data_IF_622349652929
#
_entry.id   IF_622349652929
#
_cell.length_a   1.000
_cell.length_b   1.000
_cell.length_c   1.000
_cell.angle_alpha   90.00
_cell.angle_beta   90.00
_cell.angle_gamma   90.00
#
_symmetry.space_group_name_H-M   'P 1'
#
loop_
_entity.id
_entity.type
_entity.pdbx_description
1 polymer ?
#
# COMPACT_ATOMS: atom_id res chain seq x y z
N UNK A 1 -41.16 -0.40 58.81
CA UNK A 1 -40.45 -1.63 58.76
C UNK A 1 -38.87 -1.06 58.89
N UNK A 2 -38.34 -0.91 59.59
CA UNK A 2 -37.34 -0.63 59.89
C UNK A 2 -35.83 -1.46 58.82
N UNK A 3 -35.26 -0.73 58.31
CA UNK A 3 -34.34 -0.53 57.44
C UNK A 3 -33.16 -1.24 58.54
N UNK A 4 -32.60 -2.89 58.66
CA UNK A 4 -31.61 -3.21 58.73
C UNK A 4 -30.51 -2.42 57.99
N UNK A 5 -29.85 -2.00 59.25
CA UNK A 5 -29.24 -0.54 58.80
C UNK A 5 -27.57 -1.51 59.47
N UNK A 6 -26.90 -2.45 58.71
CA UNK A 6 -25.85 -3.45 58.63
C UNK A 6 -25.12 -2.55 57.08
N UNK A 7 -23.95 -2.38 57.44
CA UNK A 7 -23.06 -2.47 56.75
C UNK A 7 -22.38 -3.47 55.90
N UNK A 8 -22.34 -3.18 54.75
CA UNK A 8 -21.17 -4.24 54.16
C UNK A 8 -19.83 -4.99 54.87
N UNK A 9 -19.14 -4.10 56.16
CA UNK A 9 -18.34 -4.36 57.05
C UNK A 9 -18.78 -5.11 58.03
N UNK A 10 -20.37 -4.94 58.81
CA UNK A 10 -20.97 -5.70 59.36
C UNK A 10 -21.41 -6.96 59.33
N UNK A 11 -21.47 -7.63 58.02
CA UNK A 11 -21.95 -8.12 56.97
C UNK A 11 -20.72 -9.24 57.09
N UNK A 12 -19.63 -9.11 56.56
CA UNK A 12 -18.17 -9.50 56.88
C UNK A 12 -17.85 -9.76 58.08
N UNK A 13 -18.06 -9.00 59.06
CA UNK A 13 -17.54 -9.50 60.63
C UNK A 13 -19.03 -10.46 60.96
N UNK A 14 -20.17 -11.09 60.96
CA UNK A 14 -21.10 -12.04 60.93
C UNK A 14 -21.28 -12.84 59.57
N UNK A 15 -20.30 -13.41 58.48
CA UNK A 15 -20.69 -14.27 57.77
C UNK A 15 -19.98 -15.30 58.53
N UNK A 16 -21.15 -16.13 58.60
CA UNK A 16 -20.61 -17.66 59.62
C UNK A 16 -20.52 -18.58 57.94
N UNK A 17 -19.52 -19.13 57.89
CA UNK A 17 -19.33 -20.24 56.07
C UNK A 17 -20.27 -21.58 56.61
N UNK A 18 -20.36 -21.89 57.91
CA UNK A 18 -21.40 -23.09 58.59
C UNK A 18 -22.83 -22.92 57.73
N UNK A 19 -23.17 -21.65 57.69
CA UNK A 19 -24.42 -21.17 57.51
C UNK A 19 -25.05 -21.51 55.78
N UNK A 20 -24.31 -21.19 55.39
CA UNK A 20 -24.06 -21.28 53.99
C UNK A 20 -23.37 -22.90 53.19
N UNK A 21 -24.27 -24.17 53.33
CA UNK A 21 -24.54 -25.09 52.05
C UNK A 21 -24.03 -24.99 50.99
N UNK A 22 -22.70 -25.00 50.47
CA UNK A 22 -22.08 -25.15 48.74
C UNK A 22 -22.48 -26.59 48.92
N UNK A 23 -23.30 -26.58 47.50
CA UNK A 23 -24.04 -27.95 46.99
C UNK A 23 -22.56 -28.76 46.58
N UNK A 24 -22.73 -30.30 46.93
CA UNK A 24 -21.70 -30.74 46.34
C UNK A 24 -20.88 -31.01 44.69
N UNK A 25 -20.12 -31.35 44.07
CA UNK A 25 -19.91 -31.04 42.70
C UNK A 25 -20.73 -31.69 41.49
N UNK A 26 -21.07 -32.94 42.03
CA UNK A 26 -21.83 -33.50 41.29
C UNK A 26 -23.46 -33.27 41.06
N UNK A 27 -23.99 -32.08 42.06
CA UNK A 27 -24.89 -31.32 41.98
C UNK A 27 -24.95 -29.90 40.96
N UNK A 28 -24.14 -29.40 40.96
CA UNK A 28 -23.60 -28.25 40.17
C UNK A 28 -23.63 -29.21 38.77
N UNK A 29 -23.15 -30.57 38.34
CA UNK A 29 -23.01 -30.59 37.44
C UNK A 29 -24.30 -31.07 36.56
N UNK A 30 -25.02 -31.95 37.38
CA UNK A 30 -26.64 -32.00 37.12
C UNK A 30 -27.33 -30.92 36.96
N UNK A 31 -27.41 -29.53 37.50
CA UNK A 31 -27.91 -28.64 37.32
C UNK A 31 -28.16 -27.63 36.03
N UNK A 32 -26.35 -27.48 35.62
CA UNK A 32 -25.89 -26.62 34.54
C UNK A 32 -24.99 -27.54 33.60
N UNK A 33 -25.07 -28.51 33.66
CA UNK A 33 -24.51 -29.46 32.85
C UNK A 33 -25.10 -30.55 31.78
N UNK A 34 -25.95 -30.96 32.53
CA UNK A 34 -26.81 -31.54 31.94
C UNK A 34 -27.56 -31.14 30.77
N UNK A 35 -27.65 -30.19 30.53
CA UNK A 35 -29.10 -29.94 29.63
C UNK A 35 -28.21 -28.91 28.13
N UNK A 36 -26.74 -28.76 28.34
CA UNK A 36 -26.36 -28.70 27.01
C UNK A 36 -25.24 -30.00 26.50
N UNK A 37 -25.81 -29.95 25.46
CA UNK A 37 -25.56 -30.47 24.16
C UNK A 37 -23.98 -30.46 24.22
N UNK A 38 -22.75 -31.31 24.04
CA UNK A 38 -21.27 -31.28 23.93
C UNK A 38 -21.39 -30.86 22.09
N UNK A 39 -21.54 -29.46 21.98
CA UNK A 39 -20.81 -29.12 20.47
C UNK A 39 -19.43 -29.28 20.81
N UNK A 40 -18.90 -30.23 19.38
CA UNK A 40 -17.72 -30.43 19.22
C UNK A 40 -17.00 -29.23 18.82
N UNK A 41 -16.20 -28.55 20.16
CA UNK A 41 -15.43 -27.45 19.96
C UNK A 41 -14.19 -28.01 18.67
N UNK A 42 -14.40 -27.58 18.29
CA UNK A 42 -13.06 -28.24 16.69
C UNK A 42 -11.81 -27.10 16.84
N UNK A 43 -11.05 -27.04 17.98
CA UNK A 43 -9.67 -26.63 18.40
C UNK A 43 -8.83 -27.50 17.27
N UNK A 44 -8.81 -26.86 16.37
CA UNK A 44 -7.54 -26.85 15.51
C UNK A 44 -6.07 -27.45 15.95
N UNK A 45 -6.25 -27.24 17.61
CA UNK A 45 -4.63 -27.94 18.22
C UNK A 45 -4.72 -29.02 18.57
N UNK A 46 -5.86 -30.00 18.19
CA UNK A 46 -6.38 -31.33 19.04
C UNK A 46 -5.25 -32.18 18.32
N UNK A 47 -4.65 -31.98 16.87
CA UNK A 47 -3.94 -32.72 15.87
C UNK A 47 -2.55 -32.66 15.90
N UNK A 48 -1.85 -32.79 16.69
CA UNK A 48 0.02 -33.03 16.68
C UNK A 48 0.62 -31.98 15.65
N UNK A 49 0.67 -30.73 16.61
CA UNK A 49 1.91 -30.11 16.27
C UNK A 49 2.40 -29.20 17.96
N UNK A 50 3.13 -29.57 18.54
CA UNK A 50 3.74 -28.56 19.25
C UNK A 50 4.52 -27.52 18.75
N UNK A 51 4.30 -26.92 17.90
CA UNK A 51 5.31 -25.72 16.92
C UNK A 51 4.72 -24.38 17.76
N UNK A 52 5.33 -23.97 18.22
CA UNK A 52 5.14 -22.56 19.20
C UNK A 52 4.90 -21.57 17.96
N UNK A 53 3.62 -21.13 17.92
CA UNK A 53 3.01 -20.51 16.85
C UNK A 53 3.86 -19.22 16.98
N UNK A 54 4.02 -18.46 18.05
CA UNK A 54 4.83 -17.13 18.04
C UNK A 54 6.70 -17.77 18.22
N UNK A 55 7.79 -17.37 17.67
CA UNK A 55 9.11 -17.37 18.03
C UNK A 55 9.08 -16.54 18.86
N UNK A 56 10.43 -16.82 19.62
CA UNK A 56 10.89 -15.68 21.10
C UNK A 56 11.40 -14.82 20.35
N UNK A 57 10.84 -13.47 20.33
CA UNK A 57 11.30 -12.31 19.96
C UNK A 57 13.20 -11.94 20.45
N UNK A 58 13.26 -12.74 20.98
CA UNK A 58 14.86 -12.57 21.50
C UNK A 58 16.10 -13.71 21.08
N UNK A 59 15.49 -14.32 20.09
CA UNK A 59 16.19 -15.28 19.82
C UNK A 59 16.31 -15.40 17.97
N UNK A 60 17.06 -14.77 17.08
CA UNK A 60 17.68 -15.20 16.06
C UNK A 60 16.75 -15.62 14.78
N UNK A 61 15.99 -15.53 13.99
CA UNK A 61 15.34 -16.42 13.01
C UNK A 61 16.39 -17.26 12.11
N UNK A 62 16.79 -18.49 12.45
CA UNK A 62 17.85 -19.14 11.77
C UNK A 62 18.50 -20.06 12.92
N UNK A 63 19.03 -19.65 14.20
CA UNK A 63 19.43 -20.61 15.34
C UNK A 63 18.54 -22.02 15.62
N UNK A 64 19.29 -22.70 15.36
CA UNK A 64 18.97 -24.44 15.89
C UNK A 64 19.44 -24.48 17.37
N UNK A 65 18.94 -24.19 18.22
CA UNK A 65 19.53 -24.77 19.38
C UNK A 65 20.29 -26.07 19.53
N UNK A 66 19.98 -26.84 18.93
CA UNK A 66 21.04 -28.56 19.27
C UNK A 66 21.89 -28.16 18.09
N UNK A 67 22.29 -27.95 16.86
CA UNK A 67 22.83 -27.93 15.99
C UNK A 67 24.30 -28.68 16.70
N UNK A 68 24.91 -29.51 16.36
CA UNK A 68 26.28 -30.11 16.11
C UNK A 68 27.27 -29.39 15.69
N UNK A 69 27.22 -28.56 15.28
CA UNK A 69 28.03 -27.77 14.40
C UNK A 69 29.30 -26.88 15.74
N UNK A 70 28.65 -26.93 17.20
CA UNK A 70 29.20 -26.02 17.88
C UNK A 70 29.92 -27.08 18.95
N UNK A 71 30.17 -28.54 19.00
CA UNK A 71 30.81 -29.28 20.26
C UNK A 71 32.21 -29.53 19.37
N UNK A 72 33.51 -29.01 19.31
CA UNK A 72 34.49 -28.69 19.34
C UNK A 72 35.22 -29.55 20.02
N UNK A 73 35.65 -30.97 19.67
CA UNK A 73 36.36 -31.80 20.31
C UNK A 73 37.57 -31.49 18.77
N UNK A 74 39.40 -32.07 19.12
CA UNK A 74 39.91 -31.79 17.97
C UNK A 74 40.31 -33.07 17.83
N UNK A 75 39.97 -33.01 16.26
CA UNK A 75 40.33 -34.06 15.21
C UNK A 75 39.89 -34.68 14.49
N UNK A 76 38.74 -34.75 14.22
CA UNK A 76 37.58 -35.63 12.88
C UNK A 76 36.76 -34.49 12.27
N UNK A 77 37.22 -35.11 11.32
CA UNK A 77 36.44 -34.62 9.47
C UNK A 77 35.08 -34.84 9.44
N UNK A 78 33.58 -34.43 9.23
CA UNK A 78 32.43 -34.34 9.16
C UNK A 78 32.19 -35.32 8.21
N UNK A 79 30.86 -35.96 8.82
CA UNK A 79 30.40 -36.84 7.62
C UNK A 79 28.56 -36.58 8.29
N UNK A 80 27.78 -36.21 6.64
CA UNK A 80 26.52 -36.04 6.77
C UNK A 80 25.74 -37.28 7.19
N UNK A 81 24.21 -37.16 7.60
CA UNK A 81 23.15 -37.98 6.96
C UNK A 81 22.55 -37.83 8.30
N UNK A 82 20.88 -37.48 7.93
CA UNK A 82 19.82 -38.23 8.25
C UNK A 82 19.10 -39.34 9.47
N UNK A 83 18.45 -38.82 11.00
CA UNK A 83 17.96 -39.91 11.68
C UNK A 83 16.87 -39.00 12.59
N UNK A 84 15.73 -39.28 12.26
CA UNK A 84 14.56 -39.06 12.51
C UNK A 84 14.47 -39.06 14.22
N UNK A 85 14.02 -38.46 15.21
CA UNK A 85 13.74 -38.84 16.20
C UNK A 85 12.48 -38.01 16.87
N UNK A 86 12.28 -37.14 15.95
CA UNK A 86 10.96 -36.43 16.37
C UNK A 86 9.38 -37.92 15.81
N UNK A 87 9.86 -38.42 14.71
CA UNK A 87 8.59 -39.64 14.58
C UNK A 87 8.74 -41.14 15.71
N UNK A 88 10.02 -41.33 16.25
CA UNK A 88 9.98 -42.06 17.63
C UNK A 88 9.07 -41.75 18.64
N UNK A 89 9.26 -40.76 18.55
CA UNK A 89 8.56 -39.66 20.27
C UNK A 89 7.00 -39.55 19.57
N UNK A 90 6.81 -39.22 18.82
CA UNK A 90 5.20 -39.21 18.20
C UNK A 90 4.73 -40.23 18.22
N UNK A 91 5.42 -41.33 17.78
CA UNK A 91 4.87 -42.89 17.83
C UNK A 91 4.81 -43.41 19.31
N UNK A 92 5.42 -42.51 20.25
CA UNK A 92 5.66 -43.27 21.71
C UNK A 92 4.34 -42.84 22.12
N UNK A 93 4.38 -41.16 22.28
CA UNK A 93 2.89 -40.42 22.40
C UNK A 93 1.96 -40.79 21.77
N UNK A 94 1.82 -41.49 20.88
CA UNK A 94 0.11 -41.97 20.66
C UNK A 94 -0.45 -42.85 20.89
N UNK A 95 0.24 -43.57 21.74
CA UNK A 95 -0.67 -44.69 22.37
C UNK A 95 -0.46 -44.31 24.38
N UNK A 96 0.05 -43.20 24.78
CA UNK A 96 -1.33 -42.78 25.75
C UNK A 96 -1.99 -41.60 25.55
N UNK A 97 -3.54 -42.54 25.64
CA UNK A 97 -4.29 -41.80 25.75
C UNK A 97 -4.43 -40.57 26.82
N UNK A 98 -3.87 -39.50 26.35
CA UNK A 98 -4.61 -38.70 27.47
C UNK A 98 -5.58 -37.92 27.81
N UNK A 99 -6.36 -38.87 27.99
CA UNK A 99 -8.00 -38.21 27.54
C UNK A 99 -8.04 -38.60 29.09
N UNK A 100 -8.06 -37.39 29.98
CA UNK A 100 -8.94 -36.88 31.21
C UNK A 100 -7.43 -35.81 31.99
N UNK A 101 -6.32 -36.27 31.68
CA UNK A 101 -5.20 -35.58 32.06
C UNK A 101 -5.42 -34.26 31.71
N UNK A 102 -6.19 -32.91 31.25
CA UNK A 102 -6.33 -31.86 30.83
C UNK A 102 -7.25 -31.16 32.00
N UNK A 103 -6.12 -30.36 32.28
CA UNK A 103 -7.18 -29.41 33.27
C UNK A 103 -8.81 -29.29 32.87
N UNK A 104 -9.75 -29.27 33.52
CA UNK A 104 -10.97 -29.26 33.25
C UNK A 104 -11.56 -27.87 33.65
N UNK A 105 -11.34 -26.85 32.58
CA UNK A 105 -11.77 -25.96 32.44
C UNK A 105 -12.69 -25.62 32.36
N UNK A 106 -13.97 -25.92 33.59
CA UNK A 106 -14.97 -25.33 34.05
C UNK A 106 -15.09 -24.27 34.48
N UNK A 107 -15.73 -23.44 33.46
CA UNK A 107 -15.85 -21.89 33.38
C UNK A 107 -17.37 -21.79 33.98
N UNK A 108 -18.24 -22.32 35.37
CA UNK A 108 -19.79 -22.01 35.69
C UNK A 108 -19.88 -20.11 35.64
N UNK A 109 -20.97 -20.54 34.97
CA UNK A 109 -21.68 -18.66 34.64
C UNK A 109 -21.73 -18.46 35.91
N UNK A 110 -20.94 -16.83 35.98
CA UNK A 110 -21.11 -16.26 37.12
C UNK A 110 -22.47 -15.78 37.63
N UNK A 111 -22.51 -16.44 38.71
CA UNK A 111 -24.38 -16.37 40.13
C UNK A 111 -24.56 -15.19 39.29
N UNK A 112 -25.82 -14.90 38.86
CA UNK A 112 -26.82 -13.78 38.86
C UNK A 112 -27.10 -13.61 39.93
N UNK A 113 -26.43 -12.70 40.87
CA UNK A 113 -27.47 -12.32 42.13
C UNK A 113 -28.99 -11.77 41.82
N UNK A 114 -29.83 -11.73 42.66
CA UNK A 114 -31.09 -10.96 42.84
C UNK A 114 -30.57 -9.66 42.84
N UNK A 115 -31.59 -8.83 42.15
CA UNK A 115 -31.34 -7.21 42.46
C UNK A 115 -31.72 -6.79 43.76
N UNK A 116 -30.83 -6.38 45.02
CA UNK A 116 -31.05 -5.74 45.65
C UNK A 116 -32.05 -4.54 45.88
N UNK A 117 -32.71 -4.50 47.01
CA UNK A 117 -33.31 -2.98 47.33
C UNK A 117 -32.25 -2.14 47.46
N UNK A 118 -31.89 -1.03 46.44
CA UNK A 118 -31.02 0.37 46.48
C UNK A 118 -30.11 0.17 45.25
N UNK A 119 -29.46 -1.21 44.97
CA UNK A 119 -28.97 -1.21 43.73
C UNK A 119 -29.46 -0.53 42.65
N UNK A 120 -28.30 0.46 42.02
CA UNK A 120 -27.84 1.17 41.13
C UNK A 120 -28.29 0.78 39.83
N UNK A 121 -29.48 0.26 39.20
CA UNK A 121 -29.86 -0.50 37.80
C UNK A 121 -29.53 0.65 36.44
N UNK A 122 -28.21 -0.25 35.91
CA UNK A 122 -27.72 0.45 34.77
C UNK A 122 -29.09 1.45 33.73
N UNK A 123 -29.59 2.21 33.75
CA UNK A 123 -29.84 2.38 32.76
C UNK A 123 -29.28 2.65 31.28
N UNK A 124 -29.88 1.47 30.56
CA UNK A 124 -29.37 1.80 28.80
C UNK A 124 -30.32 2.57 28.18
N UNK A 125 -29.95 4.19 28.25
CA UNK A 125 -30.59 4.92 27.54
C UNK A 125 -30.99 4.45 26.12
N UNK A 126 -32.37 4.21 25.48
CA UNK A 126 -33.01 4.16 24.04
C UNK A 126 -31.58 4.91 23.46
N UNK A 127 -30.53 4.38 22.90
CA UNK A 127 -30.59 4.85 21.84
C UNK A 127 -30.92 5.13 20.02
N UNK A 128 -31.74 5.90 20.77
CA UNK A 128 -32.44 6.64 19.84
C UNK A 128 -31.35 7.67 18.74
N UNK A 129 -30.22 7.54 18.43
CA UNK A 129 -28.94 8.31 17.52
C UNK A 129 -29.88 7.59 16.15
N UNK A 130 -30.48 8.90 16.06
CA UNK A 130 -30.66 8.45 14.22
C UNK A 130 -29.31 8.95 13.29
N UNK A 131 -28.97 8.18 12.46
CA UNK A 131 -27.57 7.77 12.15
C UNK A 131 -27.97 8.99 10.78
N UNK A 132 -27.20 10.59 11.39
CA UNK A 132 -26.95 11.43 10.77
C UNK A 132 -25.85 11.42 9.94
N UNK A 133 -25.91 11.26 8.73
CA UNK A 133 -25.17 10.61 7.93
C UNK A 133 -24.82 12.06 7.28
N UNK A 134 -23.63 12.74 7.55
CA UNK A 134 -23.60 13.94 6.21
C UNK A 134 -23.36 13.70 4.63
N UNK A 135 -24.50 13.19 4.23
CA UNK A 135 -24.39 13.09 2.34
C UNK A 135 -24.31 13.96 1.31
N UNK A 136 -23.42 15.22 2.31
CA UNK A 136 -22.56 15.95 1.52
C UNK A 136 -20.83 15.48 1.33
N UNK A 137 -20.87 14.98 2.80
CA UNK A 137 -19.52 14.66 2.37
C UNK A 137 -19.28 13.59 1.47
N UNK A 138 -17.78 14.50 0.76
CA UNK A 138 -17.63 13.60 -0.33
C UNK A 138 -18.48 13.68 -1.55
N UNK A 139 -19.45 14.21 -1.86
CA UNK A 139 -20.21 15.06 -2.63
C UNK A 139 -19.11 16.23 -3.66
N UNK A 140 -19.09 15.38 -4.70
CA UNK A 140 -18.53 16.32 -6.09
C UNK A 140 -19.12 17.52 -5.64
N UNK A 141 -18.12 18.39 -5.31
CA UNK A 141 -18.79 19.91 -5.87
C UNK A 141 -19.02 20.36 -7.21
N UNK A 142 -20.18 20.84 -7.20
CA UNK A 142 -20.94 20.64 -8.60
C UNK A 142 -19.73 21.29 -9.56
N UNK A 143 -18.78 22.23 -9.08
CA UNK A 143 -17.40 21.96 -9.87
C UNK A 143 -16.68 21.23 -10.10
N UNK A 144 -16.46 20.28 -9.39
CA UNK A 144 -15.61 18.73 -9.41
C UNK A 144 -16.36 17.85 -10.75
N UNK A 145 -17.67 17.80 -10.45
CA UNK A 145 -18.44 17.30 -11.53
C UNK A 145 -18.06 17.67 -13.34
N UNK A 146 -18.06 18.82 -12.99
CA UNK A 146 -18.01 20.14 -14.21
C UNK A 146 -16.72 19.42 -14.73
N UNK A 147 -15.89 19.61 -14.51
CA UNK A 147 -13.94 19.39 -14.00
C UNK A 147 -14.39 17.53 -14.97
N UNK A 148 -14.61 17.05 -14.14
CA UNK A 148 -14.60 15.80 -14.67
C UNK A 148 -15.70 15.56 -15.95
N UNK A 149 -16.63 16.07 -16.28
CA UNK A 149 -17.29 15.69 -17.54
C UNK A 149 -16.39 16.43 -18.67
N UNK A 150 -15.79 17.48 -18.65
CA UNK A 150 -14.84 18.60 -19.09
C UNK A 150 -13.31 17.21 -19.44
N UNK A 151 -12.81 16.74 -18.86
CA UNK A 151 -11.79 15.76 -18.60
C UNK A 151 -12.09 14.76 -19.35
N UNK A 152 -13.36 14.16 -19.33
CA UNK A 152 -13.91 12.93 -19.86
C UNK A 152 -14.09 13.27 -21.60
N UNK A 153 -14.50 14.52 -21.61
CA UNK A 153 -14.70 15.19 -23.33
C UNK A 153 -13.09 15.05 -23.39
N UNK A 154 -12.20 15.81 -22.86
CA UNK A 154 -10.67 15.89 -23.07
C UNK A 154 -9.95 14.24 -23.68
N UNK A 155 -10.43 13.22 -23.23
CA UNK A 155 -10.07 11.97 -23.21
C UNK A 155 -10.29 11.56 -24.86
N UNK A 156 -11.28 12.27 -25.08
CA UNK A 156 -12.18 11.21 -26.28
C UNK A 156 -11.48 12.44 -27.49
N UNK A 157 -11.21 13.92 -27.63
CA UNK A 157 -11.02 14.71 -28.69
C UNK A 157 -10.53 16.14 -28.10
N UNK A 158 -10.26 16.94 -28.42
CA UNK A 158 -9.84 18.01 -28.82
C UNK A 158 -10.91 18.94 -27.96
N UNK A 159 -10.51 19.77 -26.63
CA UNK A 159 -11.62 20.77 -26.10
C UNK A 159 -11.42 22.17 -27.10
N UNK A 160 -12.22 22.73 -26.74
CA UNK A 160 -12.98 24.23 -27.73
C UNK A 160 -11.85 24.73 -26.51
N UNK A 161 -11.27 26.05 -27.04
CA UNK A 161 -10.58 27.04 -26.11
C UNK A 161 -10.89 27.42 -25.44
N UNK A 162 -12.36 28.01 -25.06
CA UNK A 162 -13.14 28.00 -23.80
C UNK A 162 -13.32 27.02 -23.05
N UNK A 163 -13.06 26.43 -23.26
CA UNK A 163 -13.16 25.02 -22.22
C UNK A 163 -12.21 25.00 -21.66
N UNK A 164 -11.13 24.67 -22.49
CA UNK A 164 -9.55 24.61 -22.13
C UNK A 164 -9.17 25.62 -21.33
N UNK A 165 -9.72 26.81 -21.38
CA UNK A 165 -9.61 28.01 -20.39
C UNK A 165 -9.80 27.76 -18.49
N UNK A 166 -11.11 27.21 -18.86
CA UNK A 166 -12.40 26.79 -17.90
C UNK A 166 -11.46 25.78 -16.98
N UNK A 167 -11.41 24.78 -17.69
CA UNK A 167 -10.55 23.76 -17.04
C UNK A 167 -9.19 24.28 -15.84
N UNK A 168 -7.94 25.42 -16.90
CA UNK A 168 -7.32 25.90 -16.30
C UNK A 168 -7.74 26.50 -15.34
N UNK A 169 -8.59 27.58 -15.34
CA UNK A 169 -9.03 28.16 -14.18
C UNK A 169 -9.34 27.88 -12.45
N UNK A 170 -10.59 26.31 -13.20
CA UNK A 170 -10.77 25.66 -12.09
C UNK A 170 -9.74 24.75 -11.16
N UNK A 171 -8.42 24.43 -11.88
CA UNK A 171 -7.65 24.08 -11.17
C UNK A 171 -6.71 24.57 -10.85
N UNK A 172 -6.54 26.04 -10.91
CA UNK A 172 -6.06 26.80 -10.05
C UNK A 172 -6.38 27.87 -9.08
N UNK A 173 -7.75 27.70 -9.19
CA UNK A 173 -8.58 28.08 -7.98
C UNK A 173 -8.52 26.79 -7.25
N UNK A 174 -8.88 25.47 -6.92
CA UNK A 174 -8.58 24.65 -6.18
C UNK A 174 -7.78 22.82 -7.04
N UNK A 175 -6.44 23.12 -6.06
CA UNK A 175 -5.88 22.12 -7.28
C UNK A 175 -5.36 20.60 -6.31
N UNK A 176 -6.84 20.27 -5.52
CA UNK A 176 -7.18 19.10 -5.26
C UNK A 176 -8.03 18.48 -5.92
N UNK A 177 -9.02 19.41 -6.90
CA UNK A 177 -10.03 18.39 -8.07
C UNK A 177 -9.06 17.68 -9.01
N UNK A 178 -8.02 18.07 -9.61
CA UNK A 178 -7.18 16.98 -9.63
C UNK A 178 -7.20 15.78 -9.60
N UNK A 179 -7.80 15.06 -7.88
CA UNK A 179 -7.66 14.10 -7.42
C UNK A 179 -9.19 13.58 -7.70
N UNK A 180 -9.92 14.59 -8.35
CA UNK A 180 -11.18 14.14 -8.71
C UNK A 180 -11.31 13.91 -10.38
N UNK A 181 -11.30 14.52 -10.70
CA UNK A 181 -11.31 14.17 -12.45
C UNK A 181 -10.84 12.85 -13.31
N UNK A 182 -10.49 11.90 -12.35
CA UNK A 182 -10.56 10.54 -12.59
C UNK A 182 -9.93 10.19 -13.57
N UNK A 183 -8.61 11.21 -13.55
CA UNK A 183 -7.25 10.53 -14.45
C UNK A 183 -6.36 9.60 -14.04
N UNK A 184 -6.49 8.50 -14.41
CA UNK A 184 -5.82 7.20 -14.33
C UNK A 184 -4.39 7.36 -15.01
N UNK A 185 -3.44 6.67 -14.96
CA UNK A 185 -2.10 6.90 -15.98
C UNK A 185 -2.31 6.10 -17.13
N UNK A 186 -2.73 4.90 -17.13
CA UNK A 186 -3.65 4.58 -18.78
C UNK A 186 -4.45 5.20 -19.48
N UNK A 187 -5.29 6.77 -19.02
CA UNK A 187 -5.83 7.56 -19.89
C UNK A 187 -4.66 8.72 -20.36
N UNK A 188 -3.76 8.59 -19.34
CA UNK A 188 -2.66 10.05 -20.08
C UNK A 188 -2.27 10.23 -21.05
N UNK A 189 -1.68 8.92 -21.95
CA UNK A 189 -1.85 9.43 -23.37
C UNK A 189 -2.57 10.16 -24.44
N UNK A 190 -4.23 9.21 -23.91
CA UNK A 190 -4.92 10.14 -24.90
C UNK A 190 -5.58 11.57 -24.17
N UNK A 191 -5.10 11.69 -23.25
CA UNK A 191 -4.87 13.50 -23.15
C UNK A 191 -3.77 13.82 -23.75
N UNK A 192 -2.94 13.40 -23.40
CA UNK A 192 -1.72 14.25 -24.39
C UNK A 192 -1.78 14.63 -25.51
N UNK A 193 -2.27 13.24 -26.30
CA UNK A 193 -2.35 13.42 -27.65
C UNK A 193 -3.66 14.42 -28.31
N UNK A 194 -4.34 14.62 -27.15
CA UNK A 194 -5.91 15.68 -27.73
C UNK A 194 -5.28 16.96 -27.31
N UNK A 195 -4.91 16.42 -26.26
CA UNK A 195 -5.05 18.18 -25.01
C UNK A 195 -3.66 18.73 -24.22
N UNK A 196 -2.47 18.84 -24.54
CA UNK A 196 -0.92 18.83 -24.39
C UNK A 196 -1.44 19.96 -23.33
N UNK A 197 -1.73 21.16 -23.18
CA UNK A 197 -1.56 22.13 -22.34
C UNK A 197 -2.45 22.02 -21.09
N UNK A 198 -3.40 21.01 -21.10
CA UNK A 198 -4.37 20.58 -20.14
C UNK A 198 -3.34 19.15 -19.14
N UNK A 199 -2.93 18.63 -20.05
CA UNK A 199 -1.97 17.38 -19.39
C UNK A 199 -0.74 18.09 -18.43
N UNK A 200 -0.24 19.14 -19.71
CA UNK A 200 0.72 19.65 -17.83
C UNK A 200 0.54 20.26 -17.02
N UNK A 201 -0.79 21.17 -17.01
CA UNK A 201 -1.35 21.77 -15.74
C UNK A 201 -1.67 20.63 -14.79
N UNK A 202 -2.48 19.41 -15.37
CA UNK A 202 -2.63 18.60 -14.46
C UNK A 202 -1.69 17.60 -13.87
N UNK A 203 -0.45 17.30 -14.40
CA UNK A 203 0.75 16.53 -14.30
C UNK A 203 1.61 17.46 -13.23
N UNK A 204 1.54 19.04 -13.31
CA UNK A 204 2.31 20.13 -12.90
C UNK A 204 1.29 19.87 -10.71
N UNK A 205 -0.28 20.10 -11.28
CA UNK A 205 -0.10 19.62 -9.91
C UNK A 205 -0.48 18.53 -8.95
N UNK A 206 0.07 17.21 -10.00
CA UNK A 206 0.32 16.16 -9.36
C UNK A 206 1.44 15.67 -8.88
N UNK A 207 2.78 16.80 -9.37
CA UNK A 207 4.08 16.50 -9.31
C UNK A 207 4.37 16.26 -7.81
N UNK A 208 3.94 16.43 -6.42
CA UNK A 208 3.87 16.66 -5.19
C UNK A 208 2.99 15.31 -4.84
N UNK A 209 2.27 14.53 -5.31
CA UNK A 209 1.85 13.29 -5.31
C UNK A 209 2.27 11.89 -5.20
N UNK A 210 1.79 11.63 -3.98
CA UNK A 210 2.58 9.75 -4.14
C UNK A 210 2.29 8.79 -5.09
N UNK A 211 1.34 8.94 -6.30
CA UNK A 211 1.12 8.59 -7.68
C UNK A 211 1.83 9.09 -8.77
N UNK A 212 2.70 9.89 -8.66
CA UNK A 212 3.33 10.55 -9.93
C UNK A 212 3.97 9.76 -10.53
N UNK A 213 5.09 8.79 -10.02
CA UNK A 213 5.91 8.00 -10.57
C UNK A 213 5.39 6.96 -12.10
N UNK A 214 3.55 6.37 -11.73
CA UNK A 214 3.11 5.75 -12.59
C UNK A 214 3.02 6.75 -13.61
N UNK A 215 2.65 7.84 -13.49
CA UNK A 215 2.40 8.81 -14.89
C UNK A 215 3.75 9.16 -15.07
N UNK A 216 4.82 8.71 -14.25
CA UNK A 216 6.20 9.43 -15.35
C UNK A 216 6.46 8.08 -15.95
N UNK A 217 6.21 7.16 -15.59
CA UNK A 217 6.66 5.84 -16.31
C UNK A 217 5.60 5.92 -17.58
N UNK A 218 4.46 5.64 -17.80
CA UNK A 218 3.28 5.86 -18.51
C UNK A 218 3.77 7.22 -19.67
N UNK A 219 4.59 8.12 -19.01
CA UNK A 219 5.03 9.39 -19.46
C UNK A 219 6.49 8.97 -20.69
N UNK A 220 6.95 8.23 -20.20
CA UNK A 220 8.39 7.28 -20.99
C UNK A 220 7.79 6.47 -22.29
N UNK A 221 6.59 5.42 -21.61
CA UNK A 221 6.35 4.58 -22.37
C UNK A 221 5.62 4.68 -23.24
N UNK A 222 5.43 5.97 -23.85
CA UNK A 222 4.36 5.91 -24.76
C UNK A 222 5.25 6.54 -26.28
N UNK A 223 4.54 6.21 -27.49
CA UNK A 223 4.87 6.90 -28.17
C UNK A 223 5.61 8.46 -28.43
N UNK A 224 6.57 8.56 -29.20
CA UNK A 224 7.29 9.97 -29.33
C UNK A 224 6.48 10.54 -30.41
N UNK A 225 5.99 11.42 -29.93
CA UNK A 225 5.46 12.77 -30.48
C UNK A 225 5.46 14.20 -30.60
N UNK A 226 5.21 14.83 -31.17
CA UNK A 226 5.00 16.53 -30.80
C UNK A 226 4.33 17.03 -29.26
N UNK A 227 3.69 16.19 -28.86
CA UNK A 227 2.27 16.33 -28.12
C UNK A 227 3.33 16.13 -26.72
N UNK A 228 3.99 14.90 -26.93
CA UNK A 228 4.23 14.32 -25.77
C UNK A 228 5.65 15.37 -25.29
N UNK A 229 6.51 15.14 -25.98
CA UNK A 229 7.80 15.78 -25.89
C UNK A 229 7.50 17.79 -25.40
N UNK A 230 6.67 17.76 -25.98
CA UNK A 230 6.07 19.27 -25.61
C UNK A 230 5.60 19.59 -24.27
N UNK A 231 4.94 18.59 -23.99
CA UNK A 231 4.30 18.05 -22.42
C UNK A 231 5.64 18.21 -21.60
N UNK A 232 6.55 17.37 -21.80
CA UNK A 232 8.13 17.00 -21.07
C UNK A 232 8.82 18.60 -21.43
N UNK A 233 8.73 18.76 -22.05
CA UNK A 233 9.71 20.23 -22.01
C UNK A 233 8.94 21.27 -21.30
N UNK A 234 7.75 21.40 -21.39
CA UNK A 234 6.87 22.55 -20.49
C UNK A 234 6.93 21.85 -18.74
N UNK A 235 6.73 20.82 -18.61
CA UNK A 235 7.01 20.26 -17.21
C UNK A 235 8.52 20.57 -16.36
N UNK A 236 9.67 20.12 -17.26
CA UNK A 236 11.03 20.80 -17.01
C UNK A 236 11.09 21.75 -16.97
N UNK A 237 10.55 23.05 -17.33
CA UNK A 237 10.76 24.09 -17.27
C UNK A 237 10.33 24.64 -16.28
N UNK A 238 8.77 24.22 -15.65
CA UNK A 238 7.69 24.70 -14.65
C UNK A 238 8.00 23.92 -13.20
N UNK A 239 8.58 22.81 -13.34
CA UNK A 239 8.92 22.12 -12.15
C UNK A 239 10.12 20.93 -11.70
N UNK A 240 10.93 20.86 -10.85
CA UNK A 240 12.07 20.48 -10.84
C UNK A 240 11.84 18.59 -10.72
N UNK A 241 12.02 18.22 -12.31
CA UNK A 241 12.11 16.66 -12.21
C UNK A 241 12.77 16.08 -11.95
N UNK A 242 12.65 14.84 -11.38
CA UNK A 242 13.96 13.87 -10.86
C UNK A 242 14.73 13.34 -12.29
N UNK A 243 16.09 13.40 -12.07
CA UNK A 243 17.29 13.67 -13.45
C UNK A 243 16.82 11.91 -13.64
N UNK A 244 16.89 11.13 -13.05
CA UNK A 244 16.64 9.49 -13.56
C UNK A 244 15.08 9.23 -14.44
N UNK A 245 14.47 10.29 -14.09
CA UNK A 245 13.12 10.58 -15.22
C UNK A 245 13.80 10.83 -16.16
N UNK A 246 14.60 12.25 -16.36
CA UNK A 246 14.61 12.92 -17.44
C UNK A 246 15.77 11.80 -18.56
N UNK A 247 16.64 11.30 -17.62
CA UNK A 247 17.39 10.29 -18.30
C UNK A 247 17.04 9.03 -18.99
N UNK A 248 16.30 8.54 -18.64
CA UNK A 248 15.65 7.56 -18.85
C UNK A 248 14.42 8.09 -20.13
N UNK A 249 14.05 9.05 -20.08
CA UNK A 249 13.23 9.39 -21.12
C UNK A 249 13.77 10.12 -22.08
N UNK A 250 15.01 10.17 -22.25
CA UNK A 250 16.42 10.46 -23.10
C UNK A 250 16.70 9.16 -24.01
N UNK A 251 16.87 8.31 -23.20
CA UNK A 251 17.44 6.85 -23.28
C UNK A 251 16.15 6.37 -24.18
N UNK A 252 14.95 6.47 -23.95
CA UNK A 252 13.98 5.85 -24.83
C UNK A 252 13.77 6.74 -25.82
N UNK A 253 14.08 7.76 -26.22
CA UNK A 253 14.10 9.18 -27.23
C UNK A 253 15.39 8.43 -28.28
N UNK A 254 16.28 7.98 -27.74
CA UNK A 254 17.13 7.92 -28.70
C UNK A 254 16.43 6.09 -28.94
N UNK A 255 16.42 5.52 -28.44
CA UNK A 255 15.91 4.23 -28.87
C UNK A 255 15.28 4.36 -29.56
N UNK A 256 13.69 4.67 -29.41
CA UNK A 256 12.74 4.83 -30.42
C UNK A 256 13.30 5.54 -32.05
N UNK A 257 13.82 6.99 -31.74
CA UNK A 257 14.71 7.05 -33.30
C UNK A 257 15.58 5.77 -33.86
N UNK A 258 16.07 5.25 -33.14
CA UNK A 258 16.76 3.61 -34.02
C UNK A 258 15.69 2.82 -34.49
N UNK A 259 14.63 2.50 -33.51
CA UNK A 259 13.86 1.28 -34.17
C UNK A 259 12.67 1.60 -35.01
N UNK A 260 12.59 2.72 -35.49
CA UNK A 260 12.10 3.26 -36.70
C UNK A 260 12.90 2.92 -38.35
N UNK A 261 12.29 1.95 -38.86
CA UNK A 261 12.61 1.38 -40.18
C UNK A 261 12.16 2.95 -40.97
N UNK A 262 11.56 3.49 -41.51
CA UNK A 262 11.48 4.74 -42.11
C UNK A 262 12.66 6.08 -41.84
N UNK A 263 13.08 5.87 -42.89
CA UNK A 263 14.37 6.77 -43.04
C UNK A 263 13.75 8.32 -43.14
N UNK A 264 12.79 8.54 -43.43
CA UNK A 264 11.68 9.95 -43.47
C UNK A 264 11.21 10.28 -42.37
N UNK A 265 10.75 9.30 -41.43
CA UNK A 265 10.16 9.56 -40.43
C UNK A 265 11.04 9.51 -39.28
N UNK A 266 12.32 8.55 -39.47
CA UNK A 266 13.24 8.70 -38.25
C UNK A 266 14.21 10.32 -38.43
N UNK A 267 14.04 10.81 -39.71
CA UNK A 267 14.76 12.17 -39.93
C UNK A 267 14.02 13.28 -39.43
N UNK A 268 12.50 12.72 -39.20
CA UNK A 268 11.90 13.71 -38.70
C UNK A 268 11.84 13.93 -37.03
N UNK A 269 11.45 12.88 -36.85
CA UNK A 269 11.87 12.62 -34.95
C UNK A 269 13.03 12.79 -34.87
N UNK A 270 14.47 12.48 -35.40
CA UNK A 270 15.80 12.77 -34.84
C UNK A 270 15.85 14.08 -34.94
N UNK A 271 15.41 15.41 -35.97
CA UNK A 271 14.73 16.91 -35.69
C UNK A 271 14.73 17.13 -34.41
N UNK A 272 13.63 17.06 -33.86
CA UNK A 272 12.56 16.82 -32.65
C UNK A 272 13.08 16.40 -31.50
N UNK A 273 14.16 15.51 -31.36
CA UNK A 273 15.07 15.17 -30.37
C UNK A 273 16.14 15.91 -30.09
N UNK A 274 16.48 15.90 -31.75
CA UNK A 274 17.61 17.61 -31.56
C UNK A 274 17.17 18.71 -30.70
N UNK A 275 16.21 19.33 -30.87
CA UNK A 275 15.86 20.89 -30.69
C UNK A 275 15.34 20.67 -29.14
N UNK A 276 14.56 19.48 -28.88
CA UNK A 276 14.19 19.02 -27.47
C UNK A 276 15.90 19.05 -26.01
N UNK A 277 16.68 18.02 -26.82
CA UNK A 277 17.76 18.15 -26.58
C UNK A 277 18.85 19.41 -25.95
N UNK A 278 18.65 20.00 -27.78
CA UNK A 278 18.89 21.47 -26.88
C UNK A 278 18.19 22.25 -26.42
N UNK A 279 17.32 22.43 -25.87
CA UNK A 279 16.24 23.15 -25.05
C UNK A 279 16.65 22.75 -23.45
N UNK A 280 17.02 21.00 -22.92
CA UNK A 280 17.44 20.77 -22.19
C UNK A 280 18.78 21.23 -21.70
N UNK A 281 19.61 21.22 -22.98
CA UNK A 281 20.93 21.76 -22.42
C UNK A 281 21.26 23.17 -21.82
N UNK A 282 20.13 23.81 -22.94
CA UNK A 282 20.25 25.65 -22.89
C UNK A 282 19.94 25.91 -21.73
N UNK A 283 18.81 25.72 -20.94
CA UNK A 283 18.04 25.97 -19.85
C UNK A 283 18.56 25.34 -18.57
N UNK A 284 19.66 24.41 -18.63
CA UNK A 284 21.09 23.53 -17.70
C UNK A 284 19.91 22.61 -16.72
N UNK A 285 19.21 22.40 -16.87
CA UNK A 285 18.21 21.06 -16.47
C UNK A 285 19.04 19.82 -16.27
N UNK A 286 19.96 19.29 -17.26
CA UNK A 286 20.76 18.22 -17.27
C UNK A 286 22.16 18.75 -16.96
N UNK A 287 22.31 17.58 -16.29
CA UNK A 287 24.22 17.62 -16.23
C UNK A 287 24.92 16.84 -17.28
N UNK A 288 25.99 18.03 -18.17
CA UNK A 288 26.00 17.48 -19.67
C UNK A 288 26.99 16.60 -19.60
N UNK A 289 28.01 16.12 -18.55
CA UNK A 289 28.55 14.81 -18.47
C UNK A 289 28.30 13.69 -18.04
N UNK A 290 26.35 13.72 -17.27
CA UNK A 290 26.40 12.54 -16.93
C UNK A 290 25.63 11.74 -18.58
N UNK A 291 25.29 12.90 -20.08
CA UNK A 291 24.40 12.65 -20.78
C UNK A 291 25.73 12.27 -22.16
N UNK A 292 26.77 12.85 -21.73
CA UNK A 292 27.65 13.21 -22.93
C UNK A 292 28.07 12.24 -24.11
N UNK A 293 28.13 10.64 -23.51
CA UNK A 293 28.61 10.00 -24.40
C UNK A 293 27.36 9.53 -25.07
N UNK A 294 26.38 9.18 -24.47
CA UNK A 294 25.01 8.73 -25.58
C UNK A 294 24.52 9.61 -26.71
N UNK A 295 24.26 10.88 -26.04
CA UNK A 295 24.37 12.06 -26.51
C UNK A 295 25.36 12.11 -27.75
N UNK A 296 26.38 12.33 -27.33
CA UNK A 296 27.69 12.46 -28.45
C UNK A 296 27.41 11.29 -29.96
N UNK A 297 27.07 9.89 -29.19
CA UNK A 297 27.20 8.81 -30.06
C UNK A 297 26.04 8.96 -30.92
N UNK A 298 24.81 9.35 -30.65
CA UNK A 298 23.32 9.94 -31.27
C UNK A 298 24.00 11.04 -32.40
N UNK A 299 24.57 11.73 -32.37
CA UNK A 299 24.36 13.16 -33.01
C UNK A 299 25.62 13.00 -34.13
N UNK A 300 26.52 11.58 -33.72
CA UNK A 300 27.37 10.41 -34.88
C UNK A 300 26.97 9.98 -36.24
N UNK A 301 25.74 9.22 -35.16
CA UNK A 301 24.55 8.15 -35.81
C UNK A 301 24.38 9.21 -36.61
N UNK A 302 23.20 10.54 -36.82
CA UNK A 302 22.65 11.06 -37.10
C UNK A 302 23.45 12.34 -37.68
N UNK A 303 24.57 12.56 -38.09
CA UNK A 303 25.00 13.39 -38.31
C UNK A 303 24.84 14.02 -40.12
N UNK A 304 23.76 13.54 -40.66
CA UNK A 304 23.02 13.96 -41.59
C UNK A 304 21.98 15.27 -41.32
N UNK A 305 21.66 15.13 -40.29
CA UNK A 305 20.86 16.18 -39.96
C UNK A 305 21.09 17.11 -39.49
N UNK A 306 21.10 18.56 -39.66
CA UNK A 306 22.07 19.83 -40.04
C UNK A 306 21.54 19.91 -38.04
N UNK A 307 20.28 19.39 -37.94
CA UNK A 307 20.31 20.21 -36.37
C UNK A 307 20.93 19.41 -35.26
N UNK A 308 21.28 17.52 -35.86
CA UNK A 308 22.31 17.03 -34.77
C UNK A 308 23.88 17.69 -35.03
N UNK A 309 24.22 18.37 -36.28
CA UNK A 309 25.29 19.12 -35.73
C UNK A 309 25.42 19.82 -35.44
N UNK A 310 24.04 20.86 -35.09
CA UNK A 310 24.03 22.09 -34.02
C UNK A 310 24.18 21.43 -32.74
N UNK A 311 23.44 20.41 -32.46
CA UNK A 311 23.48 20.12 -30.97
C UNK A 311 25.46 19.32 -30.64
N UNK A 312 25.93 18.75 -31.51
CA UNK A 312 26.91 18.43 -31.70
C UNK A 312 28.18 19.66 -30.94
N UNK A 313 28.17 20.79 -31.90
CA UNK A 313 28.63 21.62 -31.71
C UNK A 313 28.25 22.74 -30.67
N UNK A 314 27.13 21.93 -29.66
CA UNK A 314 26.91 23.15 -28.43
C UNK A 314 27.54 21.98 -27.52
N UNK A 315 27.75 20.44 -27.34
CA UNK A 315 28.02 20.02 -26.10
C UNK A 315 29.67 20.34 -26.37
N UNK A 316 30.24 20.05 -27.21
CA UNK A 316 31.37 20.46 -27.72
C UNK A 316 31.70 22.01 -26.82
N UNK A 317 31.30 23.03 -26.99
CA UNK A 317 31.24 24.13 -25.95
C UNK A 317 30.79 23.85 -24.89
N UNK A 318 30.46 22.98 -23.91
CA UNK A 318 30.12 22.90 -23.05
C UNK A 318 31.32 21.46 -22.45
N UNK A 319 32.26 20.95 -23.06
CA UNK A 319 32.84 20.13 -22.55
C UNK A 319 34.52 20.98 -21.95
#
# INVERSE_FOLDING_TARGET
MQLLKQSAADYIKKFDLSSHSFPPQEQLWQQYCSKIHPEPFKCLFKDNSVKNVMPDPDVPQGCDSNSPEFDLHPGVKPKIGSGVREESIAGSLSCLSLEGLGPRWIRPFPPRLPVLNGELVWLNPDINHELLWDYGMCADTSRGAAVRDLIAKALKGPLAPAQQEQVLVELANDPKLVYHCGLTPRKLPDLVENNPIIAVEVLIKFVNSPEIPEYFTVLVSMDMSLHSMEVVNRLTTTVELPTEFIHMYITNCISSCQSIKDRYMQNRLGRLVCVFLQSLIRNKIINVHDIFIEVQAFCIEFSRIREAAGLFRLLKTLE
#
